data_IF_207877357509
#
_entry.id   IF_207877357509
#
_cell.length_a   1.000
_cell.length_b   1.000
_cell.length_c   1.000
_cell.angle_alpha   90.00
_cell.angle_beta   90.00
_cell.angle_gamma   90.00
#
_symmetry.space_group_name_H-M   'P 1'
#
loop_
_entity.id
_entity.type
_entity.pdbx_description
1 polymer ?
#
# COMPACT_ATOMS: atom_id res chain seq x y z
N UNK A 1 16.96 10.16 31.79
CA UNK A 1 17.39 10.31 32.48
C UNK A 1 18.90 9.16 32.91
N UNK A 2 19.56 8.40 31.95
CA UNK A 2 20.58 7.94 31.22
C UNK A 2 21.22 6.52 32.31
N UNK A 3 20.30 6.31 32.67
CA UNK A 3 20.13 5.25 34.05
C UNK A 3 20.27 3.67 33.17
N UNK A 4 19.62 3.51 32.44
CA UNK A 4 19.44 2.72 31.47
C UNK A 4 20.30 2.55 30.03
N UNK A 5 20.73 1.17 29.33
CA UNK A 5 21.70 1.64 28.54
C UNK A 5 20.58 0.66 27.66
N UNK A 6 20.38 1.36 26.07
CA UNK A 6 19.55 1.21 25.20
C UNK A 6 19.98 0.88 23.77
N UNK A 7 20.14 -0.23 23.07
CA UNK A 7 20.43 -0.54 21.80
C UNK A 7 20.71 0.70 20.95
N UNK A 8 21.44 0.93 19.95
CA UNK A 8 21.60 2.04 18.61
C UNK A 8 20.65 1.18 17.52
N UNK A 9 20.95 -0.06 17.24
CA UNK A 9 20.35 -0.55 16.41
C UNK A 9 20.14 -1.99 16.93
N UNK A 10 18.55 -2.70 16.36
CA UNK A 10 18.18 -3.68 16.74
C UNK A 10 18.51 -4.95 15.43
N UNK A 11 18.89 -5.91 16.25
CA UNK A 11 19.87 -7.21 14.97
C UNK A 11 18.63 -7.50 14.51
N UNK A 12 18.55 -7.37 13.22
CA UNK A 12 17.33 -7.46 12.35
C UNK A 12 17.48 -8.46 11.15
N UNK A 13 16.86 -9.69 11.25
CA UNK A 13 17.26 -10.44 10.41
C UNK A 13 16.79 -10.68 9.01
N UNK A 14 15.61 -9.40 8.80
CA UNK A 14 15.09 -8.94 7.12
C UNK A 14 15.06 -7.68 7.30
N UNK A 15 15.12 -7.15 6.38
CA UNK A 15 14.80 -5.89 5.57
C UNK A 15 13.47 -5.20 5.77
N UNK A 16 13.16 -5.15 7.44
CA UNK A 16 11.82 -4.58 7.78
C UNK A 16 11.93 -3.35 7.31
N UNK A 17 12.74 -2.45 6.96
CA UNK A 17 12.20 -0.70 6.21
C UNK A 17 11.85 -0.98 5.09
N UNK A 18 11.76 -2.02 4.47
CA UNK A 18 10.93 -2.61 3.43
C UNK A 18 9.44 -3.48 3.15
N UNK A 19 9.39 -4.06 4.39
CA UNK A 19 8.33 -5.30 4.56
C UNK A 19 6.82 -4.65 5.08
N UNK A 20 7.34 -3.80 6.08
CA UNK A 20 6.82 -2.74 6.78
C UNK A 20 6.70 -1.26 6.18
N UNK A 21 5.14 -1.10 6.38
CA UNK A 21 4.80 0.22 5.90
C UNK A 21 5.03 1.43 6.96
N UNK A 22 5.97 2.36 6.78
CA UNK A 22 6.55 3.18 7.22
C UNK A 22 6.49 4.92 6.81
N UNK A 23 5.69 5.37 7.63
CA UNK A 23 5.75 6.75 7.51
C UNK A 23 6.22 8.15 8.53
N UNK A 24 6.89 8.92 8.10
CA UNK A 24 7.56 9.95 9.07
C UNK A 24 7.76 11.35 8.88
N UNK A 25 7.10 12.07 9.32
CA UNK A 25 7.44 13.46 9.22
C UNK A 25 8.38 14.25 10.12
N UNK A 26 9.20 15.13 9.77
CA UNK A 26 9.83 15.52 10.54
C UNK A 26 10.38 16.91 9.93
N UNK A 27 10.88 17.93 10.68
CA UNK A 27 11.26 19.57 10.47
C UNK A 27 12.05 19.59 8.90
N UNK A 28 10.69 19.57 7.96
CA UNK A 28 11.30 20.06 6.69
C UNK A 28 11.77 18.75 5.40
N UNK A 29 10.70 17.52 6.26
CA UNK A 29 11.65 16.66 5.14
C UNK A 29 10.03 15.37 5.99
N UNK A 30 9.37 15.00 4.67
CA UNK A 30 8.84 13.94 4.88
C UNK A 30 9.26 12.46 4.44
N UNK A 31 8.83 11.40 4.82
CA UNK A 31 9.52 10.13 4.40
C UNK A 31 8.02 8.98 4.46
N UNK A 32 7.83 8.10 3.22
CA UNK A 32 6.27 7.39 3.13
C UNK A 32 7.10 6.18 2.55
N UNK A 33 6.89 4.90 2.60
CA UNK A 33 7.54 3.85 2.57
C UNK A 33 6.54 3.02 2.44
N UNK A 34 6.03 2.25 1.45
CA UNK A 34 5.11 1.28 1.29
C UNK A 34 5.85 0.31 1.71
N UNK A 35 4.66 -0.91 2.44
CA UNK A 35 5.28 -2.68 2.63
C UNK A 35 5.20 -3.16 1.29
N UNK A 36 6.47 -4.04 1.50
CA UNK A 36 6.43 -5.10 0.48
C UNK A 36 6.12 -6.38 0.60
N UNK A 37 6.04 -7.49 -0.43
CA UNK A 37 6.22 -9.09 0.21
C UNK A 37 7.67 -9.28 0.59
N UNK A 38 7.28 -9.40 1.99
CA UNK A 38 8.59 -10.46 2.41
C UNK A 38 9.69 -10.98 1.86
N UNK A 39 9.06 -12.23 1.18
CA UNK A 39 9.67 -13.19 -0.05
C UNK A 39 10.20 -12.54 -1.61
N UNK A 40 9.56 -11.35 -1.97
CA UNK A 40 10.02 -10.78 -3.21
C UNK A 40 11.20 -9.92 -2.70
N UNK A 41 11.17 -9.18 -1.42
CA UNK A 41 12.45 -8.76 -0.92
C UNK A 41 13.71 -9.68 -0.85
N UNK A 42 13.23 -10.64 0.07
CA UNK A 42 14.14 -11.65 0.13
C UNK A 42 15.04 -11.94 -1.34
N UNK A 43 14.04 -12.27 -1.92
CA UNK A 43 14.64 -12.86 -3.09
C UNK A 43 15.47 -11.66 -4.20
N UNK A 44 14.94 -9.88 -3.83
CA UNK A 44 15.90 -9.48 -4.77
C UNK A 44 16.80 -9.33 -3.91
N UNK A 45 17.08 -8.88 -2.72
CA UNK A 45 17.98 -8.95 -2.17
C UNK A 45 19.11 -10.34 -2.23
N UNK A 46 19.10 -11.40 -2.12
CA UNK A 46 19.69 -12.70 -3.19
C UNK A 46 20.21 -12.05 -4.57
N UNK A 47 19.00 -12.21 -5.49
CA UNK A 47 19.62 -11.45 -6.51
C UNK A 47 20.57 -9.99 -6.64
N UNK A 48 20.50 -9.30 -5.45
CA UNK A 48 22.16 -8.12 -6.05
C UNK A 48 22.96 -8.89 -4.79
N UNK A 49 23.22 -9.63 -4.11
CA UNK A 49 24.37 -10.17 -3.90
C UNK A 49 25.14 -11.27 -4.82
N UNK A 50 24.52 -12.00 -5.48
CA UNK A 50 24.84 -12.48 -6.98
C UNK A 50 25.28 -11.66 -7.86
N UNK A 51 24.81 -10.74 -8.02
CA UNK A 51 24.82 -9.95 -9.64
C UNK A 51 25.22 -8.00 -8.64
N UNK A 52 26.03 -7.67 -8.40
CA UNK A 52 25.74 -6.17 -7.24
C UNK A 52 25.96 -5.16 -8.69
N UNK A 53 25.51 -5.54 -10.05
CA UNK A 53 25.26 -4.80 -11.19
C UNK A 53 23.51 -4.84 -11.87
N UNK A 54 22.79 -5.71 -11.03
CA UNK A 54 21.25 -5.65 -11.12
C UNK A 54 21.02 -4.26 -11.32
N UNK A 55 20.38 -4.52 -12.51
CA UNK A 55 19.52 -3.40 -13.13
C UNK A 55 17.57 -3.29 -12.27
N UNK A 56 17.34 -2.02 -12.41
CA UNK A 56 16.05 -1.64 -11.42
C UNK A 56 15.12 -2.65 -12.64
N UNK A 57 14.99 -2.27 -14.13
CA UNK A 57 14.27 -3.61 -14.50
C UNK A 57 14.00 -4.98 -14.10
N UNK A 58 15.30 -5.23 -13.92
CA UNK A 58 15.80 -6.84 -13.11
C UNK A 58 15.22 -6.70 -11.57
N UNK A 59 15.23 -5.93 -10.67
CA UNK A 59 15.06 -5.59 -9.63
C UNK A 59 13.08 -5.84 -10.01
N UNK A 60 12.68 -5.04 -10.41
CA UNK A 60 10.86 -5.01 -11.10
C UNK A 60 10.76 -6.32 -11.13
N UNK A 61 11.39 -7.02 -11.93
CA UNK A 61 10.66 -8.61 -12.12
C UNK A 61 10.73 -9.28 -11.02
N UNK A 62 11.31 -9.28 -10.04
CA UNK A 62 11.42 -9.69 -8.95
C UNK A 62 10.29 -9.18 -7.48
N UNK A 63 10.95 -7.80 -7.04
CA UNK A 63 9.79 -6.90 -6.50
C UNK A 63 8.94 -6.21 -7.39
N UNK A 64 7.23 -6.83 -7.73
CA UNK A 64 6.68 -6.22 -8.84
C UNK A 64 6.22 -4.95 -8.54
N UNK A 65 5.67 -4.65 -6.81
CA UNK A 65 4.20 -3.87 -6.79
C UNK A 65 4.42 -3.76 -5.28
N UNK A 66 4.14 -2.55 -4.89
CA UNK A 66 4.14 -2.88 -3.32
C UNK A 66 3.03 -3.54 -2.65
N UNK A 67 3.11 -4.02 -1.77
CA UNK A 67 1.71 -5.19 -0.97
C UNK A 67 1.33 -4.74 -0.08
N UNK A 68 0.20 -4.60 0.14
CA UNK A 68 -0.65 -3.81 0.97
C UNK A 68 -1.46 -4.83 2.11
N UNK A 69 -1.30 -4.79 3.70
CA UNK A 69 -1.77 -5.68 4.82
C UNK A 69 -3.46 -5.48 4.21
N UNK A 70 -4.21 -4.34 3.74
CA UNK A 70 -5.82 -4.48 3.64
C UNK A 70 -6.34 -4.63 2.40
N UNK A 71 -5.20 -5.57 1.61
CA UNK A 71 -5.49 -5.59 0.16
C UNK A 71 -6.07 -4.76 -0.18
N UNK A 72 -6.47 -5.00 -1.90
CA UNK A 72 -7.03 -3.68 -2.98
C UNK A 72 -6.61 -4.34 -3.85
N UNK A 73 -6.84 -3.61 -4.81
CA UNK A 73 -6.15 -3.78 -6.08
C UNK A 73 -5.32 -2.76 -6.89
N UNK A 74 -3.90 -2.85 -6.88
CA UNK A 74 -2.95 -1.37 -7.10
C UNK A 74 -2.82 -1.57 -8.81
N UNK A 75 -3.15 -0.41 -9.49
CA UNK A 75 -3.50 -0.02 -10.64
C UNK A 75 -1.58 -0.13 -10.74
N UNK A 76 -1.74 -0.92 -11.64
CA UNK A 76 -0.53 -1.62 -12.30
C UNK A 76 0.21 -0.50 -13.54
N UNK A 77 1.27 0.09 -13.22
CA UNK A 77 2.03 0.87 -13.91
C UNK A 77 3.31 0.66 -13.57
N UNK A 78 3.81 -0.44 -15.10
CA UNK A 78 5.43 -0.22 -15.30
C UNK A 78 6.42 0.49 -15.22
N UNK A 79 5.53 1.62 -16.22
CA UNK A 79 6.68 2.67 -16.39
C UNK A 79 6.81 3.56 -14.95
N UNK A 80 5.47 3.86 -14.48
CA UNK A 80 5.44 4.64 -12.83
C UNK A 80 6.46 4.07 -11.94
N UNK A 81 6.08 2.81 -12.26
CA UNK A 81 7.07 2.00 -10.71
C UNK A 81 8.35 1.73 -11.36
N UNK A 82 9.16 1.63 -12.35
CA UNK A 82 10.52 1.68 -12.56
C UNK A 82 10.99 3.17 -12.42
N UNK A 83 9.82 4.24 -12.50
CA UNK A 83 10.38 6.09 -11.85
C UNK A 83 10.62 5.88 -10.48
N UNK A 84 9.62 5.15 -9.68
CA UNK A 84 9.63 5.22 -8.52
C UNK A 84 10.95 4.47 -8.08
N UNK A 85 11.27 3.71 -8.53
CA UNK A 85 12.06 2.21 -8.11
C UNK A 85 13.54 3.16 -8.51
N UNK A 86 13.56 3.73 -9.41
CA UNK A 86 15.25 4.51 -9.62
C UNK A 86 15.19 6.40 -9.22
N UNK A 87 14.04 6.85 -8.56
CA UNK A 87 14.31 8.29 -8.03
C UNK A 87 13.85 7.47 -6.50
N UNK A 88 13.21 6.99 -6.11
CA UNK A 88 12.71 6.52 -4.67
C UNK A 88 11.42 7.55 -4.60
N UNK A 89 10.72 8.46 -5.43
CA UNK A 89 9.85 9.40 -5.29
C UNK A 89 8.39 9.10 -5.89
N UNK A 90 7.60 9.60 -5.58
CA UNK A 90 6.11 8.99 -6.95
C UNK A 90 5.27 8.43 -6.07
N UNK A 91 3.74 7.68 -6.60
CA UNK A 91 2.73 7.38 -5.67
C UNK A 91 1.74 6.51 -7.00
N UNK A 92 1.96 5.26 -5.96
CA UNK A 92 0.99 4.13 -6.52
C UNK A 92 -0.64 4.46 -6.37
N UNK A 93 -1.57 4.31 -6.71
CA UNK A 93 -2.71 4.31 -6.74
C UNK A 93 -3.45 2.87 -6.51
N UNK A 94 -4.11 2.48 -5.46
CA UNK A 94 -4.81 1.31 -5.04
C UNK A 94 -6.30 1.35 -4.92
N UNK A 95 -7.35 0.54 -5.11
CA UNK A 95 -8.50 0.57 -6.04
C UNK A 95 -8.70 -0.83 -4.91
N UNK A 96 -10.38 -0.43 -4.14
CA UNK A 96 -11.00 -1.16 -3.53
C UNK A 96 -11.55 -1.96 -4.66
N UNK A 97 -11.76 -3.27 -4.23
CA UNK A 97 -11.99 -4.60 -4.51
C UNK A 97 -13.56 -4.86 -4.26
N UNK A 98 -14.41 -4.85 -5.43
CA UNK A 98 -15.78 -5.17 -5.14
C UNK A 98 -16.33 -6.43 -6.18
N UNK A 99 -17.48 -6.78 -5.76
CA UNK A 99 -17.96 -7.77 -6.52
C UNK A 99 -19.53 -7.29 -6.65
N UNK A 100 -20.39 -6.99 -7.73
CA UNK A 100 -21.47 -7.12 -8.81
C UNK A 100 -22.38 -7.72 -8.41
N UNK A 101 -23.33 -8.29 -7.68
CA UNK A 101 -24.85 -8.74 -7.08
C UNK A 101 -25.63 -8.43 -7.73
N UNK A 102 -26.11 -9.46 -9.17
CA UNK A 102 -26.82 -8.70 -9.82
C UNK A 102 -28.03 -9.43 -9.21
N UNK A 103 -28.22 -10.33 -8.18
CA UNK A 103 -29.86 -10.82 -7.87
C UNK A 103 -30.38 -9.66 -6.36
N UNK A 104 -29.28 -9.36 -5.77
CA UNK A 104 -29.36 -7.91 -5.03
C UNK A 104 -29.47 -6.72 -5.32
N UNK A 105 -29.19 -6.70 -6.52
CA UNK A 105 -29.30 -4.92 -7.32
C UNK A 105 -27.38 -4.52 -6.25
N UNK A 106 -26.72 -5.15 -5.61
CA UNK A 106 -26.05 -4.81 -4.25
C UNK A 106 -24.26 -4.99 -5.19
N UNK A 107 -23.54 -3.65 -4.64
CA UNK A 107 -21.79 -3.96 -5.20
C UNK A 107 -21.43 -3.99 -3.84
N UNK A 108 -20.86 -5.17 -3.16
CA UNK A 108 -20.00 -6.05 -2.38
C UNK A 108 -19.05 -5.21 -2.10
N UNK A 109 -18.16 -4.41 -1.35
CA UNK A 109 -16.56 -4.27 -1.22
C UNK A 109 -16.22 -5.27 -0.15
N UNK A 110 -15.31 -6.16 -0.93
CA UNK A 110 -14.69 -7.07 0.01
C UNK A 110 -13.71 -6.53 0.13
N UNK A 111 -12.54 -5.68 -0.63
CA UNK A 111 -11.26 -5.14 0.57
C UNK A 111 -11.26 -3.52 0.12
N UNK A 112 -10.71 -2.86 0.99
CA UNK A 112 -10.77 -1.36 0.60
C UNK A 112 -8.73 -1.20 1.09
N UNK A 113 -8.56 0.32 -0.07
CA UNK A 113 -7.01 0.52 0.68
C UNK A 113 -7.04 0.76 1.55
N UNK A 114 -5.29 0.19 2.93
CA UNK A 114 -4.93 0.68 3.78
C UNK A 114 -4.82 1.83 4.26
N UNK A 115 -5.19 2.94 3.43
CA UNK A 115 -4.84 4.69 3.82
C UNK A 115 -6.56 5.03 4.02
N UNK A 116 -7.37 4.00 4.16
CA UNK A 116 -8.80 4.69 4.80
C UNK A 116 -9.56 3.63 5.50
N UNK A 117 -10.36 4.24 6.51
CA UNK A 117 -11.45 3.51 7.27
C UNK A 117 -12.77 3.15 6.57
N UNK A 118 -13.41 2.22 6.86
CA UNK A 118 -15.02 1.65 6.66
C UNK A 118 -15.56 3.17 6.75
N UNK A 119 -15.61 3.78 7.85
CA UNK A 119 -16.71 5.32 8.51
C UNK A 119 -16.34 6.18 7.55
N UNK A 120 -14.52 6.14 6.99
CA UNK A 120 -14.76 7.45 6.29
C UNK A 120 -15.28 7.25 4.88
N UNK A 121 -15.62 5.77 3.84
CA UNK A 121 -15.78 5.81 3.04
C UNK A 121 -17.21 6.24 3.10
N UNK A 122 -18.17 5.29 4.02
CA UNK A 122 -19.78 5.50 4.61
C UNK A 122 -20.01 7.40 4.22
N UNK A 123 -19.13 8.23 5.80
CA UNK A 123 -19.61 9.22 5.75
C UNK A 123 -19.32 10.24 4.33
N UNK A 124 -18.12 9.81 3.22
CA UNK A 124 -18.20 10.43 1.96
C UNK A 124 -19.46 9.93 1.05
N UNK A 125 -19.61 8.60 1.07
CA UNK A 125 -21.33 8.13 -0.13
C UNK A 125 -22.15 8.80 0.50
N UNK A 126 -22.42 8.56 1.76
CA UNK A 126 -23.59 9.69 2.46
C UNK A 126 -23.40 11.75 2.16
N UNK A 127 -22.46 11.84 2.24
CA UNK A 127 -21.99 13.13 1.93
C UNK A 127 -22.12 13.58 0.67
N UNK A 128 -22.29 12.95 -0.39
CA UNK A 128 -22.32 12.92 -1.98
C UNK A 128 -23.99 12.45 -2.52
N UNK A 129 -24.34 11.62 -1.52
CA UNK A 129 -26.06 11.63 -1.81
C UNK A 129 -27.03 12.72 -1.41
N UNK A 130 -26.82 13.57 -0.09
CA UNK A 130 -26.86 14.73 0.85
C UNK A 130 -26.60 15.77 -0.51
N UNK A 131 -25.72 15.98 -1.49
CA UNK A 131 -25.59 16.96 -2.34
C UNK A 131 -25.94 16.27 -3.90
N UNK A 132 -26.50 15.02 -3.91
CA UNK A 132 -27.35 15.04 -4.89
C UNK A 132 -26.58 14.44 -6.46
N UNK A 133 -25.28 14.38 -5.70
CA UNK A 133 -24.64 13.85 -7.31
C UNK A 133 -24.99 12.45 -7.27
N UNK A 134 -25.38 11.33 -6.37
CA UNK A 134 -25.66 9.91 -5.97
C UNK A 134 -26.69 9.50 -5.69
N UNK A 135 -27.90 9.72 -6.30
CA UNK A 135 -29.00 9.16 -6.18
C UNK A 135 -29.85 7.85 -6.11
N UNK A 136 -28.91 7.00 -6.71
CA UNK A 136 -29.22 5.66 -6.89
C UNK A 136 -28.77 4.72 -5.55
N UNK A 137 -28.46 5.14 -4.89
CA UNK A 137 -28.27 4.47 -3.68
C UNK A 137 -29.11 4.66 -2.39
N UNK A 138 -29.73 3.73 -2.47
CA UNK A 138 -31.22 2.96 -1.39
C UNK A 138 -30.87 3.08 0.10
N UNK A 139 -29.50 2.37 0.11
CA UNK A 139 -28.95 1.47 1.66
C UNK A 139 -27.66 1.28 1.81
N UNK A 140 -26.71 1.83 2.73
CA UNK A 140 -25.38 1.02 2.92
C UNK A 140 -25.35 0.46 4.22
N UNK A 141 -24.99 -1.01 4.08
CA UNK A 141 -25.09 -1.68 5.36
C UNK A 141 -23.40 -1.87 5.14
N UNK A 142 -22.78 -2.26 6.58
CA UNK A 142 -21.61 -2.72 7.38
C UNK A 142 -21.80 -4.40 7.42
N UNK A 143 -21.06 -5.66 6.90
CA UNK A 143 -21.71 -6.67 7.52
C UNK A 143 -20.38 -7.36 8.05
N UNK A 144 -19.13 -7.08 8.51
CA UNK A 144 -18.06 -7.47 8.79
C UNK A 144 -18.37 -7.97 10.26
#
# INVERSE_FOLDING_TARGET
>A
DSTTTEPIVLPTSFPNILVSPNSGIAVGMASDICSFNLVEVCEATIAYLNNEHITVDQLLEILKAPDFSTGGLLVYNREKLYEIYSTGRGSVKVRAKYSYNKANNCVEITEIPYTTTIERIKDAIVKQYKEGKIKDITDIRDEI
#
